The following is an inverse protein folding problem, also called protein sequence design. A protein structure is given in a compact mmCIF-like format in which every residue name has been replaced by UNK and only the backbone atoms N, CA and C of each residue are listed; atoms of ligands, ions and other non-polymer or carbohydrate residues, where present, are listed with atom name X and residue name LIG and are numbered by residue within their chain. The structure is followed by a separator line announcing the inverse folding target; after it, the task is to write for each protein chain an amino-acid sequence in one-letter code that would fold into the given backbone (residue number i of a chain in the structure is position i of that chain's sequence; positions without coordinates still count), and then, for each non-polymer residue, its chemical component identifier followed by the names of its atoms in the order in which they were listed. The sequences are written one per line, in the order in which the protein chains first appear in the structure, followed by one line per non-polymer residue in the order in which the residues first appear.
data_IF_124935740913
#
_entry.id   IF_124935740913
#
_cell.length_a   1.000
_cell.length_b   1.000
_cell.length_c   1.000
_cell.angle_alpha   90.00
_cell.angle_beta   90.00
_cell.angle_gamma   90.00
#
_symmetry.space_group_name_H-M   'P 1'
#
loop_
_entity.id
_entity.type
_entity.pdbx_description
1 polymer ?
#
# COMPACT_ATOMS: atom_id res chain seq x y z
N UNK A 1 -52.96 0.04 9.23
CA UNK A 1 -53.69 0.17 8.19
C UNK A 1 -53.05 2.03 7.45
N UNK A 2 -51.86 1.11 6.49
CA UNK A 2 -51.18 2.49 4.99
C UNK A 2 -52.39 3.45 4.46
N UNK A 3 -52.78 4.30 4.00
CA UNK A 3 -53.25 4.69 3.13
C UNK A 3 -53.09 4.04 2.28
N UNK A 4 -53.79 4.90 1.14
CA UNK A 4 -53.91 3.90 -0.25
C UNK A 4 -52.28 5.11 -1.08
N UNK A 5 -52.11 6.37 -0.80
CA UNK A 5 -51.41 7.07 -1.32
C UNK A 5 -50.06 6.72 -0.94
N UNK A 6 -49.60 6.01 0.38
CA UNK A 6 -48.49 5.66 0.95
C UNK A 6 -47.91 4.82 0.34
N UNK A 7 -48.61 3.58 -0.17
CA UNK A 7 -48.16 2.74 -0.92
C UNK A 7 -47.35 3.07 -2.28
N UNK A 8 -47.99 4.12 -2.98
CA UNK A 8 -47.09 4.66 -4.16
C UNK A 8 -46.02 5.32 -4.28
N UNK A 9 -46.21 5.97 -2.40
CA UNK A 9 -44.42 6.41 -2.43
C UNK A 9 -43.49 5.78 -2.10
N UNK A 10 -44.26 4.33 -1.02
CA UNK A 10 -43.26 3.49 -1.11
C UNK A 10 -42.52 2.69 -2.31
N UNK A 11 -43.17 2.51 -2.87
CA UNK A 11 -43.27 1.51 -4.08
C UNK A 11 -42.32 2.51 -5.23
N UNK A 12 -42.50 3.43 -4.92
CA UNK A 12 -41.61 4.78 -5.73
C UNK A 12 -39.70 5.00 -5.20
N UNK A 13 -40.29 4.81 -3.68
CA UNK A 13 -38.81 4.84 -2.93
C UNK A 13 -38.51 3.44 -3.11
N UNK A 14 -38.69 1.80 -3.39
CA UNK A 14 -38.06 0.72 -3.42
C UNK A 14 -37.73 0.86 -4.27
N UNK A 15 -38.31 1.27 -5.91
CA UNK A 15 -37.96 1.26 -7.27
C UNK A 15 -36.55 1.88 -7.42
N UNK A 16 -36.88 3.11 -6.63
CA UNK A 16 -35.68 4.00 -6.07
C UNK A 16 -34.17 3.42 -6.06
N UNK A 17 -34.26 2.92 -4.98
CA UNK A 17 -33.59 1.74 -4.28
C UNK A 17 -32.68 1.03 -5.12
N UNK A 18 -33.54 -0.12 -5.56
CA UNK A 18 -33.51 -0.96 -6.13
C UNK A 18 -32.61 -0.74 -7.70
N UNK A 19 -33.30 0.60 -8.23
CA UNK A 19 -32.41 1.02 -9.73
C UNK A 19 -30.88 1.71 -9.10
N UNK A 20 -30.74 1.91 -7.79
CA UNK A 20 -29.62 2.81 -7.63
C UNK A 20 -28.53 1.26 -7.30
N UNK A 21 -29.09 0.34 -6.42
CA UNK A 21 -28.29 -0.77 -6.28
C UNK A 21 -27.72 -1.16 -7.05
N UNK A 22 -29.11 -1.59 -8.01
CA UNK A 22 -28.71 -2.29 -10.13
C UNK A 22 -27.61 -1.34 -10.41
N UNK A 23 -27.91 0.12 -10.43
CA UNK A 23 -26.25 0.86 -10.97
C UNK A 23 -24.63 0.77 -10.40
N UNK A 24 -25.34 0.68 -9.45
CA UNK A 24 -24.08 0.46 -8.25
C UNK A 24 -23.02 -1.07 -8.41
N UNK A 25 -23.99 -1.70 -8.55
CA UNK A 25 -23.43 -3.43 -8.66
C UNK A 25 -23.21 -3.21 -10.71
N UNK A 26 -23.90 -2.51 -11.09
CA UNK A 26 -23.19 -2.58 -12.87
C UNK A 26 -21.83 -1.61 -12.97
N UNK A 27 -21.63 -0.76 -12.32
CA UNK A 27 -20.54 0.14 -12.46
C UNK A 27 -19.31 -0.46 -11.47
N UNK A 28 -19.52 -1.40 -10.52
CA UNK A 28 -18.27 -1.83 -9.80
C UNK A 28 -17.80 -3.20 -11.08
N UNK A 29 -18.80 -4.46 -11.79
CA UNK A 29 -18.74 -4.91 -12.74
C UNK A 29 -18.02 -4.06 -13.67
N UNK A 30 -18.35 -2.84 -14.21
CA UNK A 30 -17.72 -2.28 -15.47
C UNK A 30 -15.92 -1.55 -15.08
N UNK A 31 -16.05 -1.22 -13.86
CA UNK A 31 -15.05 -1.11 -13.50
C UNK A 31 -13.92 -2.20 -13.34
N UNK A 32 -14.25 -3.27 -12.63
CA UNK A 32 -13.29 -4.90 -12.98
C UNK A 32 -13.08 -4.94 -14.06
N UNK A 33 -14.25 -4.69 -14.92
CA UNK A 33 -13.39 -4.89 -16.18
C UNK A 33 -12.61 -3.93 -17.29
N UNK A 34 -12.88 -2.60 -17.03
CA UNK A 34 -11.53 -1.69 -17.01
C UNK A 34 -10.42 -1.94 -16.34
N UNK A 35 -10.55 -2.39 -15.22
CA UNK A 35 -8.88 -2.23 -14.76
C UNK A 35 -8.47 -3.66 -15.15
N UNK A 36 -9.10 -4.80 -15.61
CA UNK A 36 -8.41 -5.81 -15.84
C UNK A 36 -7.94 -5.95 -17.26
N UNK A 37 -8.48 -4.87 -18.20
CA UNK A 37 -8.15 -4.07 -19.32
C UNK A 37 -6.84 -3.48 -18.82
N UNK A 38 -7.00 -2.32 -18.34
CA UNK A 38 -5.53 -1.33 -18.05
C UNK A 38 -4.68 -2.82 -17.29
N UNK A 39 -5.09 -3.60 -16.60
CA UNK A 39 -3.91 -4.60 -16.44
C UNK A 39 -3.31 -5.18 -17.58
N UNK A 40 -3.97 -5.76 -18.96
CA UNK A 40 -3.38 -6.47 -19.94
C UNK A 40 -2.38 -5.32 -20.28
N UNK A 41 -2.72 -3.74 -20.26
CA UNK A 41 -2.30 -2.73 -21.37
C UNK A 41 -0.57 -2.34 -20.95
N UNK A 42 -0.98 -2.41 -19.33
CA UNK A 42 0.22 -2.03 -18.45
C UNK A 42 1.37 -3.12 -18.34
N UNK A 43 0.94 -4.37 -18.65
CA UNK A 43 1.47 -5.56 -18.50
C UNK A 43 2.64 -5.52 -19.91
N UNK A 44 1.74 -5.75 -20.78
CA UNK A 44 2.14 -5.41 -22.00
C UNK A 44 3.61 -4.44 -22.07
N UNK A 45 3.24 -3.54 -22.54
CA UNK A 45 4.13 -1.87 -22.26
C UNK A 45 5.40 -1.82 -21.22
N UNK A 46 4.59 -1.87 -19.85
CA UNK A 46 6.11 -1.46 -18.92
C UNK A 46 6.75 -2.80 -19.12
N UNK A 47 6.35 -3.77 -19.14
CA UNK A 47 7.23 -5.52 -19.17
C UNK A 47 8.16 -5.30 -20.33
N UNK A 48 7.30 -5.38 -21.44
CA UNK A 48 8.50 -5.07 -22.64
C UNK A 48 9.77 -3.90 -22.18
N UNK A 49 9.26 -2.36 -21.48
CA UNK A 49 10.18 -1.41 -21.63
C UNK A 49 10.98 -1.44 -20.25
N UNK A 50 10.35 -2.32 -19.42
CA UNK A 50 11.63 -2.71 -18.33
C UNK A 50 12.86 -3.10 -18.75
N UNK A 51 12.54 -4.88 -19.68
CA UNK A 51 13.44 -6.02 -20.01
C UNK A 51 14.12 -5.03 -20.87
N UNK A 52 13.60 -3.93 -21.83
CA UNK A 52 14.63 -3.46 -22.82
C UNK A 52 15.46 -2.91 -22.06
N UNK A 53 15.08 -1.75 -20.81
CA UNK A 53 15.54 -0.89 -20.34
C UNK A 53 16.67 -1.57 -19.05
N UNK A 54 16.28 -2.83 -18.72
CA UNK A 54 17.33 -3.89 -18.06
C UNK A 54 18.78 -4.22 -18.27
N UNK A 55 18.07 -4.79 -20.07
CA UNK A 55 19.44 -5.24 -20.84
C UNK A 55 20.66 -4.26 -21.76
N UNK A 56 19.35 -2.93 -21.42
CA UNK A 56 20.59 -1.58 -21.71
C UNK A 56 21.26 -0.85 -20.30
N UNK A 57 20.98 -1.41 -19.52
CA UNK A 57 21.72 -0.32 -18.49
C UNK A 57 23.63 -0.77 -18.17
N UNK A 58 24.23 0.13 -18.24
CA UNK A 58 25.50 0.45 -17.34
C UNK A 58 26.09 -0.97 -17.07
N UNK A 59 27.00 -2.15 -17.08
CA UNK A 59 27.66 -2.84 -16.16
C UNK A 59 27.75 -2.59 -14.57
N UNK A 60 28.36 -1.23 -14.71
CA UNK A 60 28.33 -0.36 -12.83
C UNK A 60 27.02 -0.59 -12.32
N UNK A 61 26.33 -0.63 -12.62
CA UNK A 61 24.80 -0.70 -11.56
C UNK A 61 24.51 -2.27 -11.78
N UNK A 62 24.73 -2.93 -12.71
CA UNK A 62 24.79 -4.49 -12.70
C UNK A 62 25.76 -4.85 -11.03
N UNK A 63 27.03 -4.60 -11.43
CA UNK A 63 27.78 -5.05 -10.44
C UNK A 63 27.79 -4.29 -8.75
N UNK A 64 27.32 -3.10 -9.01
CA UNK A 64 26.47 -2.50 -7.63
C UNK A 64 25.11 -3.35 -7.05
N UNK A 65 25.68 -3.77 -5.58
CA UNK A 65 24.80 -4.62 -4.56
C UNK A 65 23.99 -3.60 -4.78
N UNK A 66 23.50 -2.84 -4.22
CA UNK A 66 22.58 -1.69 -3.81
C UNK A 66 21.62 -1.20 -4.94
N UNK A 67 22.27 -1.23 -6.36
CA UNK A 67 21.49 -0.86 -7.55
C UNK A 67 21.06 -2.03 -7.93
N UNK A 68 21.34 -3.20 -8.11
CA UNK A 68 20.93 -4.80 -8.53
C UNK A 68 19.67 -5.01 -7.58
N UNK A 69 20.03 -4.31 -6.06
CA UNK A 69 18.55 -4.94 -5.12
C UNK A 69 17.37 -4.08 -5.45
N UNK A 70 17.75 -3.08 -5.88
CA UNK A 70 16.76 -1.61 -6.54
C UNK A 70 16.11 -2.39 -8.38
N UNK A 71 17.16 -2.89 -9.20
CA UNK A 71 16.45 -3.13 -9.99
C UNK A 71 15.69 -4.52 -9.84
N UNK A 72 16.36 -5.45 -9.00
CA UNK A 72 15.03 -5.95 -8.79
C UNK A 72 14.02 -6.20 -8.22
N UNK A 73 13.85 -5.62 -7.12
CA UNK A 73 12.62 -4.96 -6.45
C UNK A 73 11.93 -4.51 -7.88
N UNK A 74 12.13 -3.32 -8.39
CA UNK A 74 11.17 -2.75 -9.36
C UNK A 74 10.78 -4.21 -10.65
N UNK A 75 11.85 -4.61 -11.20
CA UNK A 75 11.70 -5.29 -11.76
C UNK A 75 10.95 -6.85 -11.68
N UNK A 76 10.71 -6.67 -10.38
CA UNK A 76 9.45 -8.21 -9.87
C UNK A 76 8.15 -7.43 -9.38
N UNK A 77 7.23 -7.53 -10.06
CA UNK A 77 5.87 -7.53 -9.62
C UNK A 77 5.74 -6.28 -10.46
N UNK A 78 6.61 -5.09 -11.25
CA UNK A 78 6.13 -4.00 -11.49
C UNK A 78 4.65 -3.54 -11.83
N UNK A 79 4.39 -4.50 -13.17
CA UNK A 79 2.68 -4.30 -13.39
C UNK A 79 1.87 -4.20 -12.57
N UNK A 80 1.63 -5.28 -11.22
CA UNK A 80 1.12 -5.20 -10.12
C UNK A 80 1.42 -4.33 -9.31
N UNK A 81 2.20 -3.56 -9.00
CA UNK A 81 2.75 -2.64 -8.19
C UNK A 81 1.76 -1.11 -8.91
N UNK A 82 1.75 -0.96 -10.14
CA UNK A 82 1.24 0.35 -10.89
C UNK A 82 -0.29 0.29 -10.24
N UNK A 83 -0.80 -0.84 -10.63
CA UNK A 83 -1.89 -1.46 -11.24
C UNK A 83 -2.71 -1.23 -9.44
N UNK A 84 -1.87 -1.50 -8.38
CA UNK A 84 -2.35 -1.26 -7.16
C UNK A 84 -2.68 -0.21 -6.68
N UNK A 85 -1.17 0.80 -7.34
CA UNK A 85 -1.35 1.79 -6.52
C UNK A 85 -2.26 2.89 -7.37
N UNK A 86 -3.02 2.54 -8.71
CA UNK A 86 -4.17 3.19 -9.34
C UNK A 86 -4.99 3.09 -8.14
N UNK A 87 -5.55 1.44 -8.18
CA UNK A 87 -6.48 1.14 -7.05
C UNK A 87 -6.48 1.79 -5.97
N UNK A 88 -5.25 2.26 -5.10
CA UNK A 88 -5.62 2.33 -4.01
C UNK A 88 -6.08 4.18 -4.12
N UNK A 89 -5.37 4.88 -5.06
CA UNK A 89 -5.58 6.25 -5.67
C UNK A 89 -7.38 6.53 -5.49
N UNK A 90 -7.68 5.27 -6.33
CA UNK A 90 -9.27 5.56 -6.55
C UNK A 90 -10.06 4.69 -5.40
N UNK A 91 -9.82 4.31 -4.52
CA UNK A 91 -10.25 3.66 -3.42
C UNK A 91 -10.27 4.72 -2.11
N UNK A 92 -8.99 5.61 -1.65
CA UNK A 92 -8.98 6.46 -1.78
C UNK A 92 -9.89 7.72 -2.16
N UNK A 93 -10.07 8.33 -3.49
CA UNK A 93 -11.11 9.03 -4.12
C UNK A 93 -12.63 8.88 -3.17
N UNK A 94 -12.82 7.26 -3.67
CA UNK A 94 -13.88 6.78 -3.40
C UNK A 94 -14.55 6.94 -1.52
N UNK A 95 -13.33 6.53 -1.08
CA UNK A 95 -13.76 7.05 0.25
C UNK A 95 -13.91 8.76 0.68
N UNK A 96 -13.09 9.71 0.46
CA UNK A 96 -13.59 10.75 0.66
C UNK A 96 -14.47 11.50 0.16
N UNK A 97 -15.23 10.72 -1.12
CA UNK A 97 -16.08 10.92 -1.84
C UNK A 97 -17.76 10.31 -1.02
N UNK A 98 -17.25 9.08 -0.41
CA UNK A 98 -18.23 8.53 1.13
C UNK A 98 -18.25 8.94 1.80
N UNK A 99 -17.23 10.23 2.66
CA UNK A 99 -17.12 10.42 3.74
C UNK A 99 -17.58 12.03 3.68
N UNK A 100 -17.96 12.70 2.08
CA UNK A 100 -18.65 13.72 2.25
C UNK A 100 -19.83 13.77 2.02
N UNK A 101 -20.20 12.59 0.95
CA UNK A 101 -22.01 12.20 1.49
C UNK A 101 -22.32 11.84 2.61
N UNK A 102 -21.73 11.03 3.55
CA UNK A 102 -22.06 10.82 4.84
C UNK A 102 -22.63 12.07 6.16
N UNK A 103 -21.57 13.03 5.67
CA UNK A 103 -21.34 14.70 6.15
C UNK A 103 -22.41 15.08 6.06
N UNK A 104 -22.72 15.28 4.35
CA UNK A 104 -23.43 16.18 4.09
C UNK A 104 -25.15 15.53 4.31
N UNK A 105 -25.56 14.51 4.26
CA UNK A 105 -26.60 13.58 4.73
C UNK A 105 -27.17 13.90 6.58
N UNK A 106 -25.98 14.25 7.16
CA UNK A 106 -25.72 14.27 8.48
C UNK A 106 -25.78 16.01 9.09
N UNK A 107 -25.40 16.29 8.10
CA UNK A 107 -25.59 17.93 8.16
C UNK A 107 -26.83 18.54 8.05
N UNK A 108 -27.92 17.90 6.79
CA UNK A 108 -29.00 18.04 6.46
C UNK A 108 -30.13 18.36 7.71
N UNK A 109 -30.04 17.01 8.56
CA UNK A 109 -30.80 16.91 9.74
C UNK A 109 -30.34 17.24 11.09
N UNK A 110 -29.32 17.07 11.21
CA UNK A 110 -28.25 17.55 12.26
C UNK A 110 -26.90 18.24 12.36
N UNK A 111 -27.48 19.20 12.04
CA UNK A 111 -26.03 20.44 11.80
C UNK A 111 -24.73 20.37 12.87
N UNK A 112 -25.67 20.66 13.64
CA UNK A 112 -24.51 20.89 15.40
C UNK A 112 -23.84 19.07 15.72
N UNK A 113 -24.21 18.57 15.29
CA UNK A 113 -23.56 16.81 15.33
C UNK A 113 -22.70 16.57 13.94
N UNK A 114 -23.31 17.26 13.11
CA UNK A 114 -22.08 17.20 11.79
C UNK A 114 -20.92 17.83 12.12
N UNK A 115 -21.06 18.76 12.77
CA UNK A 115 -20.05 19.84 12.80
C UNK A 115 -19.40 19.58 14.13
N UNK A 116 -19.96 18.73 15.18
CA UNK A 116 -18.82 18.39 16.39
C UNK A 116 -18.16 17.16 15.73
N UNK A 117 -18.64 16.26 15.11
CA UNK A 117 -18.08 14.67 14.35
C UNK A 117 -17.26 15.45 13.81
N UNK A 118 -16.77 16.21 13.11
CA UNK A 118 -16.01 16.68 11.74
C UNK A 118 -15.01 17.45 12.56
N UNK A 119 -15.16 18.33 13.79
CA UNK A 119 -14.23 19.14 14.54
C UNK A 119 -13.28 17.78 15.29
N UNK A 120 -13.82 17.03 15.59
CA UNK A 120 -13.30 15.94 16.55
C UNK A 120 -12.78 14.29 15.05
N UNK A 121 -13.26 14.58 13.98
CA UNK A 121 -12.21 14.11 12.84
C UNK A 121 -10.66 14.39 12.84
N UNK A 122 -11.44 15.61 12.55
CA UNK A 122 -9.36 16.53 12.39
C UNK A 122 -8.63 15.74 12.81
N UNK A 123 -8.50 16.30 14.30
CA UNK A 123 -7.43 16.11 15.29
C UNK A 123 -7.34 14.54 15.19
N UNK A 124 -8.36 13.59 14.88
CA UNK A 124 -7.90 11.98 15.04
C UNK A 124 -7.65 11.46 13.77
N UNK A 125 -8.23 12.19 12.43
CA UNK A 125 -7.38 11.81 11.27
C UNK A 125 -5.71 12.43 11.65
N UNK A 126 -5.34 13.54 11.43
CA UNK A 126 -3.84 13.88 11.85
C UNK A 126 -3.15 13.10 13.07
N UNK A 127 -3.95 12.44 13.62
CA UNK A 127 -2.98 11.07 14.46
C UNK A 127 -2.84 9.86 14.19
N UNK A 128 -4.05 9.41 13.14
CA UNK A 128 -3.66 8.90 12.39
C UNK A 128 -2.82 8.88 11.05
N UNK A 129 -2.72 10.01 10.54
CA UNK A 129 -1.11 10.06 9.43
C UNK A 129 -0.04 10.21 10.75
N UNK A 130 0.18 10.67 11.54
CA UNK A 130 1.09 10.51 12.41
C UNK A 130 1.48 9.08 13.14
N UNK A 131 0.55 7.98 13.37
CA UNK A 131 0.66 6.71 13.65
C UNK A 131 1.04 5.86 12.31
N UNK A 132 0.71 6.36 11.16
CA UNK A 132 0.72 5.64 10.17
C UNK A 132 2.23 5.33 9.93
N UNK A 133 3.01 6.97 9.89
CA UNK A 133 4.50 7.32 9.59
C UNK A 133 5.19 6.44 10.81
N UNK A 134 4.84 6.31 12.18
CA UNK A 134 5.31 5.60 13.26
C UNK A 134 5.43 4.14 12.53
N UNK A 135 4.49 3.71 11.97
CA UNK A 135 4.48 2.24 11.41
C UNK A 135 5.52 1.91 10.19
N UNK A 136 5.30 2.94 9.63
CA UNK A 136 6.45 2.68 8.19
C UNK A 136 7.76 2.53 8.60
N UNK A 137 8.07 3.39 9.91
CA UNK A 137 9.40 3.72 10.64
C UNK A 137 9.97 1.88 11.32
N UNK A 138 8.91 1.63 12.08
CA UNK A 138 8.70 0.30 12.28
C UNK A 138 9.47 -0.71 11.57
N UNK A 139 8.31 -0.74 10.44
CA UNK A 139 8.59 -1.67 9.08
C UNK A 139 10.07 -1.52 8.52
N UNK A 140 10.29 -0.51 8.40
CA UNK A 140 12.11 -0.30 7.94
C UNK A 140 12.74 -0.98 8.78
N UNK A 141 12.87 -0.68 10.52
CA UNK A 141 13.40 -1.30 11.77
C UNK A 141 13.42 -3.30 11.41
N UNK A 142 12.31 -3.58 10.75
CA UNK A 142 12.40 -4.89 11.07
C UNK A 142 13.04 -5.53 9.49
N UNK A 143 13.10 -5.16 8.76
CA UNK A 143 13.51 -5.24 7.29
C UNK A 143 14.89 -5.67 7.80
N UNK A 144 15.88 -5.24 7.77
CA UNK A 144 17.17 -5.71 8.16
C UNK A 144 16.97 -7.33 8.59
N UNK A 145 15.85 -7.59 9.84
CA UNK A 145 16.07 -8.89 10.31
C UNK A 145 15.45 -9.58 9.50
N UNK A 146 14.18 -9.22 8.64
CA UNK A 146 13.72 -9.98 7.37
C UNK A 146 14.51 -10.62 6.86
N UNK A 147 15.22 -9.63 6.34
CA UNK A 147 16.11 -10.04 5.01
C UNK A 147 17.17 -11.44 6.01
N UNK A 148 17.64 -10.81 7.05
CA UNK A 148 18.53 -12.36 7.48
C UNK A 148 17.96 -13.66 7.43
N UNK A 149 16.50 -13.79 8.22
CA UNK A 149 16.22 -15.14 8.41
C UNK A 149 15.69 -15.32 6.90
N UNK A 150 15.43 -14.67 5.89
CA UNK A 150 14.96 -15.26 4.62
C UNK A 150 16.08 -15.49 4.06
N UNK A 151 17.17 -14.76 4.00
CA UNK A 151 18.80 -14.79 3.40
C UNK A 151 18.56 -16.25 3.73
N UNK A 152 18.62 -17.13 5.28
CA UNK A 152 19.21 -18.15 5.66
C UNK A 152 17.77 -19.21 5.25
N UNK A 153 16.56 -18.54 5.03
CA UNK A 153 15.60 -19.86 4.84
C UNK A 153 15.72 -20.52 3.35
N UNK A 154 16.09 -19.43 2.59
CA UNK A 154 16.66 -19.53 1.20
C UNK A 154 18.30 -20.83 0.92
N UNK A 155 18.90 -20.73 2.29
CA UNK A 155 19.91 -21.77 1.91
C UNK A 155 19.39 -23.03 2.44
N UNK A 156 18.56 -22.96 3.56
CA UNK A 156 17.79 -24.53 3.54
C UNK A 156 17.00 -25.22 2.58
N UNK A 157 16.16 -24.22 2.04
CA UNK A 157 15.03 -24.68 0.91
C UNK A 157 15.23 -24.40 -0.05
N UNK A 158 16.77 -23.74 -0.81
CA UNK A 158 16.78 -23.33 -2.15
C UNK A 158 17.38 -24.37 -2.91
N UNK A 159 17.32 -24.97 -4.33
CA UNK A 159 17.97 -25.68 -5.16
C UNK A 159 19.49 -25.81 -4.88
N UNK A 160 19.38 -24.74 -5.32
CA UNK A 160 20.80 -24.23 -5.62
C UNK A 160 21.73 -24.67 -4.94
N UNK A 161 21.60 -24.38 -3.10
CA UNK A 161 22.05 -24.70 -1.79
C UNK A 161 22.06 -26.43 -1.83
N UNK A 162 21.53 -27.04 -2.54
CA UNK A 162 21.03 -28.88 -2.29
C UNK A 162 22.32 -29.14 -1.73
N UNK A 163 23.02 -29.55 -2.89
CA UNK A 163 23.94 -30.26 -3.12
C UNK A 163 25.43 -30.01 -1.87
N UNK A 164 25.51 -28.81 -2.11
CA UNK A 164 26.76 -28.61 -0.71
C UNK A 164 25.83 -28.94 0.48
N UNK A 165 24.87 -28.41 0.75
CA UNK A 165 23.51 -28.93 2.19
C UNK A 165 23.80 -30.39 2.51
N UNK A 166 24.18 -30.96 1.35
CA UNK A 166 24.29 -32.08 1.85
C UNK A 166 25.62 -33.50 1.54
N UNK A 167 26.21 -32.73 1.07
CA UNK A 167 27.64 -32.78 1.22
C UNK A 167 28.25 -32.79 2.49
N UNK A 168 28.01 -31.27 2.81
CA UNK A 168 28.76 -30.75 4.14
C UNK A 168 27.41 -30.78 5.55
N UNK A 169 26.64 -31.33 4.97
CA UNK A 169 25.46 -31.43 6.42
C UNK A 169 25.36 -30.36 7.49
N UNK A 170 25.50 -28.77 7.35
CA UNK A 170 25.73 -27.97 7.93
C UNK A 170 23.70 -27.85 7.80
N UNK A 171 22.73 -28.13 7.79
CA UNK A 171 21.28 -28.03 7.83
C UNK A 171 21.00 -28.10 9.26
N UNK A 172 21.53 -28.90 9.97
CA UNK A 172 21.18 -28.29 11.44
C UNK A 172 21.66 -26.93 12.39
N UNK A 173 23.42 -26.81 11.79
CA UNK A 173 23.42 -25.66 12.31
C UNK A 173 22.48 -24.34 12.12
N UNK A 174 22.44 -24.35 10.38
CA UNK A 174 21.64 -23.08 9.72
C UNK A 174 19.92 -23.24 10.33
N UNK A 175 19.81 -24.21 10.76
CA UNK A 175 18.39 -24.46 11.30
C UNK A 175 17.71 -23.72 12.94
N UNK A 176 19.14 -23.74 13.65
CA UNK A 176 19.18 -22.85 14.93
C UNK A 176 19.51 -21.41 14.62
N UNK A 177 20.00 -21.04 13.50
CA UNK A 177 20.61 -19.96 13.37
C UNK A 177 19.49 -19.10 12.57
N UNK A 178 18.39 -19.89 11.27
CA UNK A 178 17.62 -19.36 11.20
C UNK A 178 16.08 -19.21 12.57
N UNK A 179 16.21 -19.99 13.34
CA UNK A 179 15.05 -20.20 14.41
C UNK A 179 15.50 -19.24 15.42
N UNK A 180 16.85 -18.80 15.32
CA UNK A 180 16.97 -17.42 16.27
C UNK A 180 16.54 -16.50 15.70
N UNK A 181 16.98 -15.81 14.55
CA UNK A 181 16.80 -15.01 13.84
C UNK A 181 15.60 -14.96 13.58
N UNK A 182 14.44 -15.48 13.28
CA UNK A 182 12.80 -15.53 13.16
C UNK A 182 12.78 -15.28 14.58
N UNK A 183 12.65 -16.07 15.54
CA UNK A 183 12.34 -15.59 16.55
C UNK A 183 12.48 -14.25 17.01
N UNK A 184 13.85 -13.28 16.58
CA UNK A 184 14.25 -11.97 16.83
C UNK A 184 13.26 -11.32 15.96
N UNK A 185 13.06 -11.08 15.00
CA UNK A 185 12.23 -10.66 13.98
C UNK A 185 10.66 -10.63 14.51
N UNK A 186 10.13 -11.63 14.51
CA UNK A 186 9.11 -11.94 15.29
C UNK A 186 8.45 -10.98 16.33
N UNK A 187 9.48 -11.44 17.62
CA UNK A 187 9.37 -10.59 19.14
C UNK A 187 9.52 -9.34 18.35
N UNK A 188 10.07 -8.77 17.66
CA UNK A 188 10.25 -7.00 17.29
C UNK A 188 8.96 -6.48 16.13
N UNK A 189 8.60 -7.40 15.32
CA UNK A 189 7.80 -7.27 14.49
C UNK A 189 6.06 -7.50 15.12
N UNK A 190 6.04 -8.37 16.17
CA UNK A 190 5.11 -8.07 17.37
C UNK A 190 4.79 -7.02 17.78
N UNK A 191 6.25 -6.69 18.59
CA UNK A 191 6.24 -5.52 18.82
C UNK A 191 5.66 -4.20 18.45
N UNK A 192 5.94 -3.86 17.09
CA UNK A 192 5.99 -2.49 16.04
C UNK A 192 4.13 -2.91 16.20
N UNK A 193 3.65 -4.10 15.99
CA UNK A 193 2.10 -4.18 15.14
C UNK A 193 1.39 -4.07 16.16
N UNK A 194 1.32 -3.88 17.53
CA UNK A 194 0.62 -4.34 18.95
C UNK A 194 0.91 -2.73 18.98
N UNK A 195 2.24 -2.19 18.78
CA UNK A 195 2.08 -0.81 19.25
C UNK A 195 1.49 0.14 18.17
N UNK A 196 1.48 -0.25 16.80
CA UNK A 196 0.50 0.76 15.87
C UNK A 196 -0.69 0.09 15.81
N UNK A 197 -1.25 -1.13 16.45
CA UNK A 197 -2.72 -1.09 16.44
C UNK A 197 -3.24 -0.75 17.43
N UNK A 198 -2.31 -0.65 18.78
CA UNK A 198 -3.26 0.06 20.11
C UNK A 198 -2.87 1.77 20.31
N UNK A 199 -2.57 2.29 19.49
CA UNK A 199 -2.26 3.50 18.55
C UNK A 199 -3.74 4.26 18.00
N UNK A 200 -3.97 3.27 16.96
CA UNK A 200 -5.09 2.97 16.16
C UNK A 200 -5.87 3.08 16.65
N UNK A 201 -6.70 2.02 17.81
CA UNK A 201 -7.58 1.45 18.48
C UNK A 201 -7.61 2.57 19.20
N UNK A 202 -7.02 3.30 20.12
CA UNK A 202 -7.19 4.20 21.21
C UNK A 202 -7.64 5.70 20.23
N UNK A 203 -8.12 6.00 19.16
CA UNK A 203 -8.36 6.78 18.12
C UNK A 203 -9.87 6.60 17.45
N UNK A 204 -9.46 5.15 17.22
CA UNK A 204 -11.40 4.62 17.17
C UNK A 204 -12.32 4.66 18.32
N UNK A 205 -11.54 4.17 19.42
CA UNK A 205 -12.48 4.40 20.89
C UNK A 205 -12.91 5.96 20.93
N UNK A 206 -11.89 7.12 20.83
CA UNK A 206 -12.87 8.72 20.83
C UNK A 206 -13.67 8.52 19.84
N UNK A 207 -13.79 7.64 18.65
CA UNK A 207 -15.01 8.13 17.77
C UNK A 207 -15.93 7.33 17.82
N UNK A 208 -15.71 6.65 18.95
CA UNK A 208 -16.95 5.96 19.25
C UNK A 208 -18.01 6.11 20.30
N UNK A 209 -16.90 6.73 21.50
CA UNK A 209 -17.66 7.58 22.38
C UNK A 209 -18.19 9.21 22.10
N UNK A 210 -17.54 9.40 21.49
CA UNK A 210 -18.61 10.82 20.38
C UNK A 210 -19.92 10.30 19.43
N UNK A 211 -19.46 8.99 19.04
CA UNK A 211 -20.97 8.61 18.65
C UNK A 211 -21.87 8.10 19.51
N UNK A 212 -21.55 8.01 20.65
CA UNK A 212 -22.82 7.80 21.41
C UNK A 212 -22.92 8.95 22.45
N UNK A 213 -22.12 10.34 22.29
CA UNK A 213 -22.63 11.44 23.15
C UNK A 213 -23.99 11.82 22.05
N UNK A 214 -23.22 11.88 20.36
CA UNK A 214 -24.34 12.74 19.80
C UNK A 214 -25.75 11.55 19.13
N UNK A 215 -25.61 10.30 19.40
CA UNK A 215 -26.81 9.60 19.93
C UNK A 215 -27.63 9.70 20.79
N UNK A 216 -27.08 9.91 22.24
CA UNK A 216 -27.76 10.38 23.01
C UNK A 216 -28.21 12.06 23.31
N UNK A 217 -27.65 12.53 22.40
CA UNK A 217 -27.94 14.46 22.55
C UNK A 217 -29.45 14.28 21.33
N UNK A 218 -29.40 13.18 19.98
CA UNK A 218 -30.68 13.19 19.36
C UNK A 218 -31.88 12.32 20.12
N UNK A 219 -31.72 12.08 20.82
CA UNK A 219 -32.92 11.10 21.76
C UNK A 219 -34.02 12.02 21.99
N UNK A 220 -33.95 13.20 22.71
CA UNK A 220 -34.84 14.49 22.91
C UNK A 220 -35.79 14.56 21.22
N UNK A 221 -35.04 15.03 20.47
CA UNK A 221 -35.37 15.31 19.31
C UNK A 221 -36.93 14.08 18.60
N UNK A 222 -36.03 12.44 19.24
CA UNK A 222 -36.96 11.29 18.96
C UNK A 222 -38.56 11.27 19.66
N UNK A 223 -38.21 11.52 20.95
CA UNK A 223 -39.24 12.07 21.79
C UNK A 223 -40.44 13.07 21.95
N UNK A 224 -39.79 13.84 21.41
CA UNK A 224 -40.60 15.30 21.11
C UNK A 224 -41.29 14.92 19.45
N UNK A 225 -40.69 13.70 18.72
CA UNK A 225 -41.67 13.52 17.60
C UNK A 225 -40.96 14.65 16.46
N UNK A 226 -40.06 15.45 16.78
CA UNK A 226 -39.50 16.32 15.85
C UNK A 226 -38.57 15.43 14.66
N UNK A 227 -38.16 14.56 14.96
CA UNK A 227 -37.64 13.50 14.20
C UNK A 227 -37.92 11.99 14.35
N UNK A 228 -38.38 11.23 13.22
CA UNK A 228 -39.12 10.29 13.33
C UNK A 228 -37.90 9.11 13.54
N UNK A 229 -38.46 7.75 13.75
CA UNK A 229 -37.68 6.33 14.44
C UNK A 229 -36.87 6.22 13.00
N UNK A 230 -37.02 6.13 11.96
CA UNK A 230 -36.60 5.65 10.43
C UNK A 230 -35.37 6.98 10.44
N UNK A 231 -35.48 8.14 11.05
CA UNK A 231 -34.29 8.99 10.47
C UNK A 231 -33.95 8.65 11.65
N UNK A 232 -33.93 8.50 12.65
CA UNK A 232 -32.88 8.32 13.87
C UNK A 232 -32.18 7.17 13.76
N UNK A 233 -32.95 6.29 13.39
CA UNK A 233 -31.72 4.64 12.86
C UNK A 233 -30.86 5.24 11.59
N UNK A 234 -31.11 5.48 10.84
CA UNK A 234 -30.50 6.31 9.62
C UNK A 234 -29.08 7.06 9.84
N UNK A 235 -29.67 8.34 10.88
CA UNK A 235 -28.26 8.49 11.33
C UNK A 235 -27.15 7.61 12.60
N UNK A 236 -27.86 7.10 13.11
CA UNK A 236 -27.61 6.24 13.97
C UNK A 236 -26.54 4.90 13.16
N UNK A 237 -26.91 5.02 12.04
CA UNK A 237 -26.19 4.04 10.57
C UNK A 237 -24.98 4.68 9.92
N UNK A 238 -25.58 6.04 9.97
CA UNK A 238 -24.60 7.20 9.41
C UNK A 238 -23.14 7.54 9.86
N UNK A 239 -23.59 7.52 11.15
CA UNK A 239 -22.32 7.47 12.36
C UNK A 239 -21.42 6.69 12.43
N UNK A 240 -22.26 5.28 13.08
CA UNK A 240 -21.20 4.27 12.65
C UNK A 240 -20.19 3.81 11.23
N UNK A 241 -20.52 4.44 10.16
CA UNK A 241 -20.12 4.24 9.02
C UNK A 241 -19.16 5.52 9.19
N UNK A 242 -19.37 6.01 9.15
CA UNK A 242 -18.19 6.98 9.60
C UNK A 242 -17.25 7.08 10.33
N UNK A 243 -17.71 6.21 11.78
CA UNK A 243 -16.54 5.71 12.55
C UNK A 243 -15.74 4.19 12.04
N UNK A 244 -16.05 3.63 11.34
CA UNK A 244 -15.73 2.87 10.89
C UNK A 244 -14.79 3.22 9.51
N UNK A 245 -15.28 3.85 8.52
CA UNK A 245 -14.27 4.43 7.62
C UNK A 245 -13.56 5.32 7.99
N UNK A 246 -13.26 6.12 9.75
CA UNK A 246 -12.11 7.01 9.53
C UNK A 246 -11.16 5.54 10.61
N UNK A 247 -11.80 5.39 11.15
CA UNK A 247 -11.05 4.11 12.07
C UNK A 247 -10.26 3.30 11.55
N UNK A 248 -10.67 2.55 10.57
CA UNK A 248 -9.78 1.36 9.35
C UNK A 248 -9.26 1.78 7.84
N UNK A 249 -10.63 2.39 7.55
CA UNK A 249 -10.63 2.36 5.25
C UNK A 249 -9.49 3.83 5.90
N UNK A 250 -9.77 4.57 6.48
CA UNK A 250 -8.36 5.68 5.89
C UNK A 250 -7.25 5.60 6.01
N UNK A 251 -7.11 4.72 7.28
CA UNK A 251 -5.98 4.43 7.95
C UNK A 251 -5.17 3.30 7.15
N UNK A 252 -5.77 2.52 6.56
CA UNK A 252 -5.40 1.82 5.26
C UNK A 252 -4.68 2.41 3.78
N UNK A 253 -5.90 2.67 3.48
CA UNK A 253 -5.95 3.76 2.02
C UNK A 253 -4.13 4.59 2.58
N UNK A 254 -4.00 5.68 3.37
CA UNK A 254 -3.19 5.95 3.68
C UNK A 254 -1.89 5.74 3.70
N UNK A 255 -2.25 4.02 3.99
CA UNK A 255 -0.87 3.14 4.17
C UNK A 255 -0.21 2.54 2.59
N UNK A 256 -1.59 2.13 2.48
CA UNK A 256 -1.39 1.84 0.96
C UNK A 256 -0.54 3.16 -0.22
N UNK A 257 -0.78 4.03 0.15
CA UNK A 257 -0.63 5.34 -1.27
C UNK A 257 0.85 5.43 -0.41
N UNK A 258 1.36 5.69 0.91
CA UNK A 258 2.28 5.83 1.22
C UNK A 258 3.53 4.50 0.58
N UNK A 259 3.18 3.44 0.39
CA UNK A 259 3.77 2.15 -0.16
C UNK A 259 4.03 2.50 -1.46
N UNK A 260 2.87 3.05 -2.26
CA UNK A 260 3.09 3.34 -3.68
C UNK A 260 4.18 4.36 -4.06
N UNK A 261 4.22 5.30 -3.15
CA UNK A 261 4.82 6.33 -3.01
C UNK A 261 6.55 6.27 -3.08
N UNK A 262 6.91 4.90 -2.33
CA UNK A 262 8.05 4.81 -2.44
C UNK A 262 8.06 3.97 -3.56
N UNK A 263 7.68 3.08 -3.80
CA UNK A 263 7.61 2.33 -5.42
C UNK A 263 7.76 3.12 -6.32
N UNK A 264 7.04 4.55 -6.33
CA UNK A 264 7.61 5.36 -7.49
C UNK A 264 8.83 6.49 -7.32
N UNK A 265 8.88 6.57 -6.38
CA UNK A 265 10.63 6.87 -5.91
C UNK A 265 11.55 5.86 -6.59
N UNK A 266 11.26 4.57 -6.20
CA UNK A 266 12.05 3.79 -6.55
C UNK A 266 12.46 3.36 -8.37
N UNK A 267 11.27 3.84 -8.94
CA UNK A 267 10.74 3.65 -9.96
C UNK A 267 11.61 5.04 -10.88
N UNK A 268 11.68 6.21 -10.47
CA UNK A 268 12.17 7.63 -11.03
C UNK A 268 13.48 7.37 -10.34
N UNK A 269 13.79 6.57 -9.26
CA UNK A 269 15.48 6.36 -9.26
C UNK A 269 16.28 5.24 -10.51
N UNK A 270 15.24 4.48 -10.51
CA UNK A 270 15.63 3.83 -11.86
C UNK A 270 15.30 4.30 -13.49
N UNK A 271 14.68 4.86 -13.32
CA UNK A 271 14.63 5.73 -14.66
C UNK A 271 16.19 7.27 -15.05
N UNK A 272 16.23 7.16 -13.74
CA UNK A 272 17.59 8.23 -13.99
C UNK A 272 18.71 7.42 -14.16
N UNK A 273 19.08 6.23 -14.00
CA UNK A 273 20.22 5.45 -14.28
C UNK A 273 20.37 5.49 -15.86
N UNK A 274 22.01 5.69 -16.03
CA UNK A 274 22.58 5.92 -17.35
C UNK A 274 22.01 4.45 -18.23
N UNK A 275 21.84 4.65 -19.29
CA UNK A 275 21.89 3.40 -20.52
C UNK A 275 23.22 3.71 -21.15
N UNK A 276 23.74 2.20 -21.79
CA UNK A 276 24.65 1.76 -22.51
C UNK A 276 24.27 3.45 -23.70
N UNK A 277 25.47 3.90 -23.76
CA UNK A 277 25.78 4.80 -24.69
C UNK A 277 25.88 3.50 -25.86
N UNK A 278 24.80 3.96 -26.82
CA UNK A 278 25.24 3.04 -28.50
C UNK A 278 26.77 3.43 -28.95
N UNK A 279 27.70 2.77 -28.41
CA UNK A 279 29.20 3.13 -28.95
C UNK A 279 29.59 2.64 -30.20
N UNK A 280 28.43 3.22 -31.23
CA UNK A 280 28.78 3.10 -32.52
C UNK A 280 30.04 3.67 -32.88
N UNK A 281 31.56 3.71 -32.40
CA UNK A 281 32.45 3.67 -32.76
C UNK A 281 33.04 2.11 -33.51
N UNK A 282 32.18 2.56 -35.11
CA UNK A 282 32.98 1.24 -35.66
C UNK A 282 34.43 2.09 -35.80
N UNK A 283 35.32 1.91 -34.86
CA UNK A 283 36.61 1.78 -35.53
C UNK A 283 37.47 0.50 -35.74
N UNK A 284 37.90 0.72 -37.40
CA UNK A 284 38.38 -0.45 -37.89
C UNK A 284 39.71 -0.29 -36.61
N UNK A 285 39.71 -1.53 -35.94
CA UNK A 285 40.40 -2.22 -35.36
C UNK A 285 41.86 -2.53 -36.13
N UNK A 286 42.86 -2.14 -35.81
CA UNK A 286 44.36 -1.69 -36.65
C UNK A 286 44.27 -4.04 -36.29
N UNK A 287 45.14 -3.99 -36.79
CA UNK A 287 45.61 -5.63 -37.07
C UNK A 287 46.36 -5.57 -35.45
N UNK A 288 45.93 -6.35 -34.45
CA UNK A 288 46.12 -6.75 -33.41
C UNK A 288 47.68 -7.39 -33.29
N UNK A 289 48.65 -6.58 -32.79
CA UNK A 289 50.04 -7.48 -33.01
C UNK A 289 50.70 -7.56 -31.69
N UNK A 290 50.54 -6.67 -30.10
CA UNK A 290 50.41 -6.84 -29.21
C UNK A 290 49.62 -6.15 -28.38
N UNK A 291 49.46 -5.98 -26.56
CA UNK A 291 48.95 -5.61 -25.70
C UNK A 291 50.00 -5.83 -24.60
N UNK A 292 50.25 -4.75 -24.24
CA UNK A 292 51.26 -4.05 -23.18
C UNK A 292 50.55 -3.39 -22.64
N UNK A 293 50.88 -3.78 -20.79
CA UNK A 293 50.23 -2.66 -20.06
C UNK A 293 51.67 -2.17 -19.13
N UNK A 294 51.48 -0.59 -19.13
CA UNK A 294 52.74 -0.37 -18.38
C UNK A 294 52.38 0.16 -17.58
N UNK A 295 52.28 0.22 -16.14
CA UNK A 295 52.32 1.42 -14.83
C UNK A 295 50.94 1.82 -14.65
N UNK A 296 50.13 0.57 -14.89
CA UNK A 296 48.60 0.15 -14.69
C UNK A 296 47.69 0.12 -12.94
N UNK A 297 47.36 0.89 -12.85
CA UNK A 297 46.74 1.24 -11.26
C UNK A 297 45.62 0.92 -11.67
N UNK A 298 44.96 -0.50 -10.67
CA UNK A 298 43.62 -0.63 -10.49
C UNK A 298 42.71 -0.37 -9.01
N UNK A 299 41.95 -0.05 -9.06
CA UNK A 299 40.52 0.13 -8.24
C UNK A 299 39.49 -0.32 -8.21
N UNK A 300 38.64 -1.27 -7.74
CA UNK A 300 37.05 -1.55 -8.16
C UNK A 300 36.41 0.06 -7.72
N UNK A 301 35.10 0.60 -8.06
CA UNK A 301 34.78 1.68 -7.73
C UNK A 301 34.03 1.53 -6.15
N UNK A 302 34.23 2.16 -5.51
CA UNK A 302 33.63 1.90 -4.23
C UNK A 302 35.03 1.98 -3.13
N UNK A 303 35.88 1.56 -3.65
CA UNK A 303 37.04 0.46 -2.89
C UNK A 303 38.36 2.07 -2.83
N UNK A 304 39.05 1.80 -1.63
CA UNK A 304 40.64 2.49 -1.59
C UNK A 304 41.85 1.51 -2.01
N UNK A 305 41.51 0.17 -1.44
CA UNK A 305 42.11 -0.92 -1.99
C UNK A 305 42.67 -0.83 -3.96
N UNK A 306 43.74 -0.84 -4.15
CA UNK A 306 44.19 -1.11 -4.90
C UNK A 306 44.83 -2.49 -5.68
N UNK A 307 44.12 -3.10 -6.14
CA UNK A 307 44.36 -4.54 -6.43
C UNK A 307 45.39 -4.47 -8.08
N UNK A 308 45.79 -3.67 -8.58
CA UNK A 308 46.64 -3.50 -9.65
C UNK A 308 47.54 -2.62 -9.27
#
# INVERSE_FOLDING_TARGET
LLRSGEYADVGRALTAVSLLVSFDWISNQLLDLLVGRLRIDVRERFGTEMVEKVADLRYRYVENPESWDLITKISTDTDESILNAFQALLAFLALVWKALGLFLVMFRYVPAAALAVTACAVPLVMLSLAGGRASYAGISETQGLKRRYEYISRLLTGRDAAEERTLFGWAGYFNGEWESAYKKWLGVNARVNLKSFAKAKLGSISLVLIAIVVMTALLPGVVAGEITIGIFMALVSNIFSLVQLMSWSLLHSVSEIAKYNEFFHDVETFTKMDFREAESVSCELPEFSSLEFRDVTFAYPGTKRKVL
#
